data_IF_855828933790
#
_entry.id   IF_855828933790
#
_cell.length_a   1.000
_cell.length_b   1.000
_cell.length_c   1.000
_cell.angle_alpha   90.00
_cell.angle_beta   90.00
_cell.angle_gamma   90.00
#
_symmetry.space_group_name_H-M   'P 1'
#
loop_
_entity.id
_entity.type
_entity.pdbx_description
1 polymer ?
#
# COMPACT_ATOMS: atom_id res chain seq x y z
N UNK A 1 -10.45 1.80 -32.24
CA UNK A 1 -10.96 2.24 -30.29
C UNK A 1 -9.75 1.88 -29.49
N UNK A 2 -9.53 3.08 -29.16
CA UNK A 2 -8.02 3.22 -27.76
C UNK A 2 -8.99 2.46 -26.20
N UNK A 3 -8.55 1.27 -26.11
CA UNK A 3 -9.42 1.25 -24.91
C UNK A 3 -8.80 1.53 -23.79
N UNK A 4 -9.06 2.62 -23.27
CA UNK A 4 -8.14 2.47 -21.77
C UNK A 4 -8.27 1.69 -20.81
N UNK A 5 -7.27 1.19 -20.20
CA UNK A 5 -7.23 0.23 -19.09
C UNK A 5 -6.88 0.66 -17.54
N UNK A 6 -7.37 0.45 -16.89
CA UNK A 6 -7.20 0.59 -15.53
C UNK A 6 -7.34 -0.15 -14.52
N UNK A 7 -6.06 0.15 -13.47
CA UNK A 7 -6.06 -0.75 -12.45
C UNK A 7 -5.90 0.35 -10.93
N UNK A 8 -6.73 0.17 -10.25
CA UNK A 8 -7.00 0.96 -9.07
C UNK A 8 -6.70 0.37 -7.75
N UNK A 9 -6.38 -1.06 -7.69
CA UNK A 9 -5.85 -1.59 -6.11
C UNK A 9 -4.96 -2.57 -6.38
N UNK A 10 -3.47 -1.28 -6.24
CA UNK A 10 -1.81 -2.16 -6.73
C UNK A 10 -1.09 -1.96 -5.25
N UNK A 11 -0.59 -2.74 -4.68
CA UNK A 11 0.90 -2.76 -3.60
C UNK A 11 1.93 -2.76 -4.27
N UNK A 12 3.16 -2.54 -3.00
CA UNK A 12 4.27 -2.20 -3.55
C UNK A 12 5.37 -2.36 -2.27
N UNK A 13 6.70 -2.65 -2.74
CA UNK A 13 7.18 -3.04 -1.52
C UNK A 13 7.04 -2.02 -0.31
N UNK A 14 6.46 -0.91 -0.27
CA UNK A 14 5.90 -0.43 0.77
C UNK A 14 4.93 -0.72 1.80
N UNK A 15 4.15 -1.83 1.55
CA UNK A 15 3.29 -2.66 2.45
C UNK A 15 3.92 -4.50 2.00
N UNK A 16 2.80 -5.27 0.96
CA UNK A 16 3.41 -6.29 0.92
C UNK A 16 3.36 -6.77 -0.56
N UNK A 17 3.71 -5.86 -1.40
CA UNK A 17 3.99 -5.74 -2.92
C UNK A 17 5.27 -6.23 -3.27
N UNK A 18 5.40 -6.78 -4.28
CA UNK A 18 7.06 -7.48 -4.57
C UNK A 18 7.58 -6.41 -5.42
N UNK A 19 7.04 -5.78 -6.09
CA UNK A 19 7.97 -4.06 -7.08
C UNK A 19 7.87 -3.06 -6.34
N UNK A 20 8.79 -2.05 -6.84
CA UNK A 20 9.02 -0.85 -6.19
C UNK A 20 8.56 0.31 -7.25
N UNK A 21 8.57 0.96 -7.10
CA UNK A 21 7.10 1.98 -7.71
C UNK A 21 7.33 2.16 -9.52
N UNK A 22 9.22 1.92 -9.29
CA UNK A 22 10.06 2.44 -10.85
C UNK A 22 9.48 1.01 -11.23
N UNK A 23 9.23 -0.64 -10.60
CA UNK A 23 9.24 -1.34 -11.35
C UNK A 23 7.80 -1.64 -11.87
N UNK A 24 7.02 -0.79 -10.67
CA UNK A 24 5.51 -1.01 -10.91
C UNK A 24 5.86 0.00 -12.33
N UNK A 25 5.74 1.23 -12.20
CA UNK A 25 5.76 2.20 -13.31
C UNK A 25 5.77 1.57 -14.68
N UNK A 26 7.31 0.87 -14.95
CA UNK A 26 7.80 -0.12 -16.00
C UNK A 26 6.68 -0.86 -16.40
N UNK A 27 5.85 -1.34 -15.60
CA UNK A 27 4.76 -2.88 -15.38
C UNK A 27 3.31 -1.93 -15.90
N UNK A 28 2.99 -0.64 -15.41
CA UNK A 28 1.85 -0.48 -15.79
C UNK A 28 2.27 0.11 -17.23
N UNK A 29 3.11 0.72 -17.71
CA UNK A 29 3.29 1.25 -18.90
C UNK A 29 3.51 -0.09 -20.04
N UNK A 30 4.21 -1.05 -19.77
CA UNK A 30 4.24 -2.20 -20.58
C UNK A 30 2.78 -2.99 -20.78
N UNK A 31 1.83 -2.69 -19.80
CA UNK A 31 0.35 -3.52 -20.40
C UNK A 31 -0.74 -2.54 -20.63
N UNK A 32 -0.15 -0.76 -20.90
CA UNK A 32 -0.86 -0.10 -21.75
C UNK A 32 -1.96 0.30 -20.55
N UNK A 33 -1.91 0.38 -19.43
CA UNK A 33 -2.36 1.00 -18.19
C UNK A 33 -2.48 2.36 -18.29
N UNK A 34 -3.00 2.97 -18.26
CA UNK A 34 -3.74 4.46 -17.99
C UNK A 34 -4.23 5.23 -17.19
N UNK A 35 -5.05 4.46 -16.26
CA UNK A 35 -5.67 4.68 -15.07
C UNK A 35 -5.24 4.12 -13.70
N UNK A 36 -4.30 4.12 -12.60
CA UNK A 36 -3.52 3.27 -11.72
C UNK A 36 -4.38 4.26 -10.46
N UNK A 37 -3.85 3.52 -9.39
CA UNK A 37 -3.88 3.96 -7.45
C UNK A 37 -2.57 3.09 -7.33
N UNK A 38 -1.75 3.39 -6.37
CA UNK A 38 -1.17 2.98 -5.57
C UNK A 38 -1.61 2.85 -3.90
N UNK A 39 -2.10 1.27 -3.46
CA UNK A 39 -3.12 1.15 -2.58
C UNK A 39 -2.46 0.75 -1.36
N UNK A 40 -1.26 0.91 -1.36
CA UNK A 40 -0.47 0.00 0.07
C UNK A 40 -1.27 0.01 1.19
N UNK A 41 -1.21 -1.23 1.72
CA UNK A 41 -1.71 -1.12 3.35
C UNK A 41 -1.02 0.01 4.22
N UNK A 42 -1.86 0.53 4.94
CA UNK A 42 -1.73 1.69 6.12
C UNK A 42 -0.57 2.79 5.84
N UNK A 43 -0.32 2.91 4.87
CA UNK A 43 0.68 3.83 4.29
C UNK A 43 0.51 4.45 3.09
N UNK A 44 0.83 5.62 2.71
CA UNK A 44 1.29 6.36 1.41
C UNK A 44 2.65 6.56 1.02
N UNK A 45 3.75 5.85 1.54
CA UNK A 45 4.72 6.02 1.07
C UNK A 45 5.03 5.77 -0.31
N UNK A 46 4.31 4.78 -0.45
CA UNK A 46 4.55 4.23 -2.15
C UNK A 46 3.51 5.24 -2.96
N UNK A 47 2.63 6.36 -2.50
CA UNK A 47 1.93 6.75 -3.14
C UNK A 47 2.95 8.48 -3.52
N UNK A 48 3.30 8.95 -2.25
CA UNK A 48 4.07 9.89 -2.30
C UNK A 48 5.47 9.77 -3.39
N UNK A 49 6.46 8.38 -3.09
CA UNK A 49 7.48 8.31 -4.27
C UNK A 49 6.61 8.21 -5.34
N UNK A 50 5.44 7.29 -5.73
CA UNK A 50 5.06 7.25 -7.33
C UNK A 50 4.84 8.49 -8.10
N UNK A 51 4.25 9.64 -6.68
CA UNK A 51 4.02 10.82 -7.27
C UNK A 51 5.28 11.60 -7.86
N UNK A 52 6.63 11.43 -7.32
CA UNK A 52 7.47 12.25 -7.59
C UNK A 52 8.52 11.47 -8.47
N UNK A 53 7.80 10.60 -9.63
CA UNK A 53 8.52 10.00 -10.96
C UNK A 53 7.62 10.89 -12.24
N UNK A 54 8.35 10.67 -13.38
CA UNK A 54 7.20 10.98 -14.75
C UNK A 54 6.05 10.14 -14.72
N UNK A 55 5.07 10.65 -14.53
CA UNK A 55 3.75 9.77 -14.83
C UNK A 55 2.98 10.57 -16.52
N UNK A 56 4.27 10.67 -17.21
CA UNK A 56 3.48 11.75 -18.30
C UNK A 56 2.69 10.51 -19.16
N UNK A 57 1.22 10.77 -19.64
CA UNK A 57 0.13 9.94 -20.37
C UNK A 57 -0.26 9.05 -19.51
N UNK A 58 -0.12 9.60 -17.99
CA UNK A 58 -0.88 8.45 -16.87
C UNK A 58 -1.76 9.01 -16.05
N UNK A 59 -2.85 8.99 -15.56
CA UNK A 59 -3.62 9.17 -14.78
C UNK A 59 -3.93 8.55 -13.33
N UNK A 60 -2.71 9.36 -12.69
CA UNK A 60 -2.94 8.72 -11.39
C UNK A 60 -3.65 8.83 -9.60
N UNK A 61 -4.47 7.91 -9.29
CA UNK A 61 -5.01 8.29 -8.30
C UNK A 61 -4.42 7.97 -6.63
N UNK A 62 -3.96 8.95 -5.82
CA UNK A 62 -3.24 8.90 -4.69
C UNK A 62 -4.77 7.87 -3.93
N UNK A 63 -4.28 6.92 -3.64
CA UNK A 63 -4.83 5.59 -3.01
C UNK A 63 -4.30 4.80 -1.53
N UNK A 64 -5.15 4.12 -0.73
CA UNK A 64 -4.52 3.62 0.61
C UNK A 64 -5.61 2.53 0.95
N UNK A 65 -4.92 1.31 1.53
CA UNK A 65 -5.48 0.38 1.88
C UNK A 65 -6.04 0.21 3.27
N UNK A 66 -7.14 0.35 4.03
CA UNK A 66 -7.04 0.49 5.16
C UNK A 66 -7.66 -0.75 5.75
N UNK A 67 -6.65 -1.31 6.76
CA UNK A 67 -6.76 -2.54 7.66
C UNK A 67 -7.93 -2.61 8.55
N UNK A 68 -8.66 -2.66 8.73
CA UNK A 68 -10.18 -2.40 9.36
C UNK A 68 -10.63 -3.72 10.43
N UNK A 69 -10.91 -3.75 11.41
CA UNK A 69 -11.72 -4.13 12.03
C UNK A 69 -13.12 -4.20 12.77
N UNK A 70 -14.10 -5.45 12.39
CA UNK A 70 -15.42 -5.31 13.04
C UNK A 70 -15.59 -6.09 14.17
N UNK A 71 -16.15 -5.63 14.99
CA UNK A 71 -16.60 -7.56 16.01
C UNK A 71 -16.82 -8.70 15.46
N UNK A 72 -17.27 -8.13 14.10
CA UNK A 72 -17.45 -9.70 13.00
C UNK A 72 -16.42 -10.51 12.57
N UNK A 73 -15.50 -8.94 12.01
CA UNK A 73 -14.10 -9.63 11.14
C UNK A 73 -13.22 -9.00 11.10
N UNK A 74 -12.24 -9.26 9.95
CA UNK A 74 -11.11 -8.39 9.86
C UNK A 74 -11.71 -7.70 7.81
N UNK A 75 -11.78 -6.79 7.40
CA UNK A 75 -12.28 -6.25 6.51
C UNK A 75 -10.92 -5.04 5.91
N UNK A 76 -10.96 -4.94 4.41
CA UNK A 76 -9.87 -3.86 4.27
C UNK A 76 -10.87 -3.14 3.44
N UNK A 77 -10.48 -1.55 3.24
CA UNK A 77 -11.41 -0.57 3.25
C UNK A 77 -10.59 0.07 2.11
N UNK A 78 -10.75 0.63 0.96
CA UNK A 78 -10.20 1.22 -0.42
C UNK A 78 -10.33 2.80 -0.27
N UNK A 79 -9.67 3.43 0.27
CA UNK A 79 -9.84 5.07 0.16
C UNK A 79 -8.94 5.63 -0.80
N UNK A 80 -8.90 6.75 -1.64
CA UNK A 80 -8.50 7.50 -3.00
C UNK A 80 -9.19 8.86 -2.98
N UNK A 81 -7.77 9.58 -3.40
CA UNK A 81 -8.08 11.12 -3.29
C UNK A 81 -8.28 12.13 -2.31
N UNK A 82 -7.89 11.45 -0.99
CA UNK A 82 -7.80 12.16 0.08
C UNK A 82 -6.78 13.14 0.29
N UNK A 83 -7.06 14.08 1.34
CA UNK A 83 -6.49 15.15 1.68
C UNK A 83 -4.79 14.08 2.81
N UNK A 84 -3.81 14.42 1.93
CA UNK A 84 -2.84 13.57 2.70
C UNK A 84 -2.29 14.61 4.00
N UNK A 85 -2.61 15.97 3.61
CA UNK A 85 -2.21 17.05 4.82
C UNK A 85 -2.97 17.13 6.02
N UNK A 86 -4.61 16.17 5.89
CA UNK A 86 -5.57 15.93 7.31
C UNK A 86 -4.85 15.44 7.95
N UNK A 87 -4.93 16.08 9.41
CA UNK A 87 -4.39 15.20 10.67
C UNK A 87 -4.83 14.22 11.13
N UNK A 88 -6.30 14.17 11.09
CA UNK A 88 -6.87 13.16 11.04
C UNK A 88 -6.90 11.65 10.91
N UNK A 89 -6.61 11.95 9.23
CA UNK A 89 -6.26 11.19 7.85
C UNK A 89 -4.69 10.51 8.64
N UNK A 90 -3.98 11.48 8.91
CA UNK A 90 -2.59 10.94 9.61
C UNK A 90 -2.65 10.53 10.58
N UNK A 91 -3.08 10.52 11.69
CA UNK A 91 -3.40 10.07 12.71
C UNK A 91 -3.86 8.34 12.68
N UNK A 92 -4.77 7.99 11.67
CA UNK A 92 -5.58 7.10 11.30
C UNK A 92 -4.20 6.08 10.57
N UNK A 93 -3.42 6.50 10.01
CA UNK A 93 -2.54 5.73 8.71
C UNK A 93 -1.20 5.17 10.29
N UNK A 94 -1.08 6.42 11.35
CA UNK A 94 -0.16 5.93 12.09
C UNK A 94 -0.72 4.97 13.09
N UNK A 95 -1.73 5.00 13.49
CA UNK A 95 -2.73 3.91 14.27
C UNK A 95 -2.44 2.37 13.31
N UNK A 96 -2.30 2.65 12.47
CA UNK A 96 -2.88 1.03 11.51
C UNK A 96 -1.48 0.97 11.57
N UNK A 97 -0.76 1.47 10.69
CA UNK A 97 1.04 1.03 10.89
C UNK A 97 1.61 0.67 12.23
N UNK A 98 1.06 1.22 13.63
CA UNK A 98 2.08 0.58 14.85
C UNK A 98 1.00 -0.74 14.93
N UNK A 99 0.01 -0.67 14.47
CA UNK A 99 -0.95 -2.30 15.15
C UNK A 99 -0.34 -3.23 14.07
N UNK A 100 -0.06 -3.06 12.59
CA UNK A 100 1.23 -3.39 12.16
C UNK A 100 2.16 -4.40 12.36
N UNK A 101 2.70 -2.98 12.95
CA UNK A 101 4.36 -3.37 13.69
C UNK A 101 4.45 -4.24 14.75
N UNK A 102 3.28 -4.06 15.66
CA UNK A 102 2.87 -4.47 17.13
C UNK A 102 2.93 -5.99 16.90
N UNK A 103 1.71 -6.62 15.64
CA UNK A 103 1.37 -7.53 15.26
C UNK A 103 2.15 -8.42 14.50
N UNK A 104 3.55 -8.11 13.97
CA UNK A 104 4.56 -8.55 13.37
C UNK A 104 5.60 -9.05 14.39
N UNK A 105 5.64 -8.16 15.22
CA UNK A 105 6.58 -8.92 16.15
C UNK A 105 6.33 -9.74 17.19
N UNK A 106 4.92 -10.30 17.37
CA UNK A 106 4.37 -11.10 18.27
C UNK A 106 4.43 -12.07 17.27
N UNK A 107 4.22 -11.92 15.96
CA UNK A 107 4.70 -13.28 15.35
C UNK A 107 6.23 -13.65 15.01
N UNK A 108 6.62 -12.68 15.50
CA UNK A 108 8.52 -12.75 15.24
C UNK A 108 8.80 -13.98 16.15
N UNK A 109 8.01 -13.25 17.62
CA UNK A 109 8.32 -13.55 18.89
C UNK A 109 7.95 -15.17 18.84
N UNK A 110 6.37 -15.25 18.51
CA UNK A 110 6.04 -16.69 17.92
C UNK A 110 7.13 -17.71 17.77
N UNK A 111 7.37 -17.41 16.87
CA UNK A 111 8.14 -18.48 15.44
C UNK A 111 9.96 -18.43 16.35
N UNK A 112 9.99 -17.55 17.08
CA UNK A 112 11.73 -17.41 17.86
C UNK A 112 11.18 -18.77 18.93
N UNK A 113 10.24 -18.57 19.63
CA UNK A 113 10.01 -19.62 21.02
C UNK A 113 9.33 -20.72 20.95
N UNK A 114 8.74 -20.69 19.73
CA UNK A 114 8.16 -21.78 19.46
C UNK A 114 8.85 -22.97 18.33
N UNK A 115 9.50 -22.44 17.36
CA UNK A 115 10.32 -22.91 16.15
C UNK A 115 12.12 -22.53 16.38
N UNK A 116 12.40 -22.04 17.32
CA UNK A 116 13.77 -21.20 16.79
C UNK A 116 13.39 -20.73 16.58
N UNK A 117 13.04 -19.69 15.51
CA UNK A 117 13.52 -19.14 14.04
C UNK A 117 13.90 -18.18 13.85
N UNK A 118 15.00 -17.40 13.81
CA UNK A 118 15.20 -15.90 14.20
C UNK A 118 15.86 -15.28 12.55
N UNK A 119 14.68 -14.24 12.21
CA UNK A 119 14.98 -13.36 10.96
C UNK A 119 16.15 -12.26 11.71
N UNK A 120 17.18 -12.24 10.68
CA UNK A 120 18.42 -11.38 10.88
C UNK A 120 17.77 -9.93 9.77
N UNK A 121 17.89 -8.68 10.51
CA UNK A 121 17.66 -7.35 9.99
C UNK A 121 18.50 -7.68 8.45
#
# INVERSE_FOLDING_TARGET
>A
MILSRADLHIHTLYSDGSDSTEQLLTTIRTNQITYFSVTDHDTIDGVLHMQSLDLTGLHFFPGVEFSCFTPYKKCHILGYCYDAACPTFQDVLLEGHDKRMQKLRLRLDYLKEKFGIVFSK
#
